data_IF_209833034619
#
_entry.id   IF_209833034619
#
_cell.length_a   1.000
_cell.length_b   1.000
_cell.length_c   1.000
_cell.angle_alpha   90.00
_cell.angle_beta   90.00
_cell.angle_gamma   90.00
#
_symmetry.space_group_name_H-M   'P 1'
#
loop_
_entity.id
_entity.type
_entity.pdbx_description
1 polymer ?
#
# COMPACT_ATOMS: atom_id res chain seq x y z
N UNK A 1 15.66 4.29 15.09
CA UNK A 1 16.10 2.82 14.17
C UNK A 1 14.64 2.02 14.60
N UNK A 2 13.99 1.02 13.22
CA UNK A 2 13.25 0.07 13.68
C UNK A 2 13.32 -1.23 14.41
N UNK A 3 12.85 -1.44 14.87
CA UNK A 3 13.67 -2.57 15.50
C UNK A 3 13.72 -4.00 15.25
N UNK A 4 13.93 -4.80 15.27
CA UNK A 4 14.97 -5.89 14.88
C UNK A 4 13.65 -7.05 14.46
N UNK A 5 13.00 -6.53 14.73
CA UNK A 5 11.28 -7.31 15.14
C UNK A 5 10.19 -6.87 14.21
N UNK A 6 10.09 -6.21 13.80
CA UNK A 6 9.03 -5.37 13.52
C UNK A 6 9.20 -5.85 11.71
N UNK A 7 7.83 -6.90 11.43
CA UNK A 7 7.97 -7.55 10.48
C UNK A 7 7.28 -6.84 9.57
N UNK A 8 6.46 -5.82 9.58
CA UNK A 8 5.50 -5.09 9.44
C UNK A 8 5.60 -3.62 9.77
N UNK A 9 4.83 -2.59 8.36
CA UNK A 9 4.62 -1.31 8.71
C UNK A 9 2.94 -0.55 8.57
N UNK A 10 2.03 -0.47 9.08
CA UNK A 10 0.78 -0.32 9.22
C UNK A 10 0.94 1.79 8.96
N UNK A 11 0.82 2.00 7.87
CA UNK A 11 0.50 3.92 7.03
C UNK A 11 -0.91 3.54 7.89
N UNK A 12 -0.90 4.94 8.29
CA UNK A 12 -2.31 5.58 8.68
C UNK A 12 -2.13 7.02 8.62
N UNK A 13 -3.71 7.42 7.52
CA UNK A 13 -3.35 9.07 7.31
C UNK A 13 -3.80 9.49 8.45
N UNK A 14 -3.42 10.58 8.55
CA UNK A 14 -3.77 11.75 9.81
C UNK A 14 -5.41 11.98 10.10
N UNK A 15 -5.97 11.88 8.88
CA UNK A 15 -7.61 11.93 8.82
C UNK A 15 -8.31 10.66 9.04
N UNK A 16 -7.72 9.70 9.00
CA UNK A 16 -8.37 8.14 9.22
C UNK A 16 -8.16 7.88 10.28
N UNK A 17 -9.63 7.09 10.99
CA UNK A 17 -9.64 6.60 12.38
C UNK A 17 -10.32 5.33 12.83
N UNK A 18 -9.59 4.51 14.08
CA UNK A 18 -9.52 3.43 14.13
C UNK A 18 -10.72 2.99 14.94
N UNK A 19 -11.66 2.32 14.41
CA UNK A 19 -13.22 2.10 14.61
C UNK A 19 -13.08 0.82 16.07
N UNK A 20 -12.11 0.00 15.45
CA UNK A 20 -12.49 -1.00 16.19
C UNK A 20 -11.14 -1.53 16.90
N UNK A 21 -10.80 -1.12 18.20
CA UNK A 21 -9.75 -1.03 18.93
C UNK A 21 -9.46 -2.58 19.54
N UNK A 22 -10.42 -3.75 19.33
CA UNK A 22 -10.15 -5.04 20.40
C UNK A 22 -9.62 -6.03 19.19
N UNK A 23 -9.62 -5.64 18.12
CA UNK A 23 -8.67 -6.54 16.88
C UNK A 23 -7.60 -6.28 16.52
N UNK A 24 -7.19 -7.31 16.66
CA UNK A 24 -5.50 -7.16 15.70
C UNK A 24 -5.64 -6.80 14.69
N UNK A 25 -4.49 -6.09 14.27
CA UNK A 25 -3.92 -5.81 12.85
C UNK A 25 -3.21 -6.66 12.21
N UNK A 26 -2.90 -7.81 12.86
CA UNK A 26 -2.92 -9.55 11.91
C UNK A 26 -3.64 -10.41 11.42
N UNK A 27 -5.09 -9.86 12.21
CA UNK A 27 -6.09 -10.19 11.55
C UNK A 27 -6.14 -9.91 10.26
N UNK A 28 -6.10 -9.30 9.15
CA UNK A 28 -5.54 -8.60 8.09
C UNK A 28 -5.06 -9.45 7.19
N UNK A 29 -4.24 -10.29 7.75
CA UNK A 29 -3.15 -11.28 6.99
C UNK A 29 -3.88 -12.61 7.13
N UNK A 30 -4.67 -12.96 8.43
CA UNK A 30 -5.77 -13.76 8.20
C UNK A 30 -6.26 -14.61 7.02
N UNK A 31 -5.93 -15.60 6.50
CA UNK A 31 -6.32 -16.40 5.21
C UNK A 31 -5.53 -15.96 3.75
N UNK A 32 -4.72 -14.44 4.05
CA UNK A 32 -3.98 -14.29 2.91
C UNK A 32 -2.76 -15.19 2.44
N UNK A 33 -2.54 -15.53 1.38
CA UNK A 33 -1.24 -16.28 1.32
C UNK A 33 -0.15 -15.64 1.70
N UNK A 34 0.90 -17.23 1.54
CA UNK A 34 2.41 -16.61 2.83
C UNK A 34 2.83 -15.84 1.50
N UNK A 35 3.18 -14.65 2.20
CA UNK A 35 4.68 -13.80 1.10
C UNK A 35 3.68 -12.59 0.83
N UNK A 36 2.38 -12.41 1.47
CA UNK A 36 1.04 -11.49 1.34
C UNK A 36 2.70 -9.70 1.81
N UNK A 37 2.94 -9.04 0.72
CA UNK A 37 4.10 -7.69 1.10
C UNK A 37 3.15 -6.25 1.47
N UNK A 38 1.81 -6.33 0.76
CA UNK A 38 0.84 -5.25 0.88
C UNK A 38 -0.88 -5.66 0.98
N UNK A 39 -1.24 -5.50 1.77
CA UNK A 39 -2.76 -5.27 2.04
C UNK A 39 -3.09 -3.76 1.98
N UNK A 40 -3.99 -3.69 1.17
CA UNK A 40 -4.43 -1.86 0.48
C UNK A 40 -6.00 -2.22 0.22
N UNK A 41 -6.94 -1.09 0.77
CA UNK A 41 -8.14 -1.22 0.75
C UNK A 41 -8.66 -0.66 -0.43
N UNK A 42 -9.75 -1.17 -1.11
CA UNK A 42 -10.45 -0.60 -2.24
C UNK A 42 -10.76 0.76 -1.87
N UNK A 43 -10.97 1.95 -2.53
CA UNK A 43 -11.57 2.72 -2.66
C UNK A 43 -13.04 2.73 -3.36
N UNK A 44 -13.80 3.62 -2.44
CA UNK A 44 -15.43 3.46 -2.74
C UNK A 44 -15.59 4.89 -3.94
N UNK A 45 -14.46 5.48 -4.21
CA UNK A 45 -14.87 6.18 -4.90
C UNK A 45 -14.71 5.51 -6.34
N UNK A 46 -15.98 5.73 -7.23
CA UNK A 46 -15.36 5.33 -8.66
C UNK A 46 -14.27 6.18 -9.96
N UNK A 47 -13.76 6.68 -8.92
CA UNK A 47 -12.44 7.54 -9.84
C UNK A 47 -11.13 6.81 -9.59
N UNK A 48 -11.13 5.94 -8.40
CA UNK A 48 -10.05 5.03 -7.85
C UNK A 48 -10.20 3.55 -7.38
N UNK A 49 -9.42 2.49 -7.69
CA UNK A 49 -9.91 1.76 -7.40
C UNK A 49 -8.95 1.01 -6.22
N UNK A 50 -7.76 1.48 -5.41
CA UNK A 50 -7.47 1.82 -3.73
C UNK A 50 -7.21 3.35 -3.13
N UNK A 51 -7.82 3.04 -2.13
CA UNK A 51 -7.72 3.74 -1.15
C UNK A 51 -5.68 3.82 -0.23
N UNK A 52 -5.11 4.41 -0.57
CA UNK A 52 -3.59 4.56 0.33
C UNK A 52 -3.48 5.11 1.56
N UNK A 53 -4.17 5.77 2.03
CA UNK A 53 -4.47 6.48 3.11
C UNK A 53 -4.37 5.25 4.14
N UNK A 54 -5.03 4.10 4.03
CA UNK A 54 -4.44 3.20 4.95
C UNK A 54 -3.95 1.72 4.30
N UNK A 55 -2.48 1.33 4.59
CA UNK A 55 -1.58 0.53 4.22
C UNK A 55 -0.94 -0.22 5.39
N UNK A 56 -1.08 -1.42 5.10
CA UNK A 56 -0.23 -2.20 5.71
C UNK A 56 0.97 -3.48 4.95
N UNK A 57 2.18 -2.90 4.96
CA UNK A 57 3.52 -3.15 4.19
C UNK A 57 4.20 -4.11 5.35
N UNK A 58 4.65 -5.19 4.19
CA UNK A 58 5.29 -6.34 4.90
C UNK A 58 7.26 -5.02 4.35
N UNK A 59 8.30 -5.27 5.68
CA UNK A 59 9.25 -5.25 5.48
C UNK A 59 10.24 -6.30 4.42
N UNK A 60 10.26 -5.72 3.79
CA UNK A 60 10.77 -6.91 2.04
C UNK A 60 11.80 -5.92 1.37
N UNK A 61 12.50 -7.09 0.40
CA UNK A 61 13.09 -5.88 -0.73
C UNK A 61 12.40 -6.11 -1.83
N UNK A 62 10.74 -6.93 -1.54
CA UNK A 62 10.19 -6.76 -2.72
C UNK A 62 9.44 -5.09 -2.79
N UNK A 63 8.66 -4.82 -1.36
CA UNK A 63 8.54 -3.89 -0.60
C UNK A 63 9.21 -2.43 -0.59
N UNK A 64 10.30 -2.61 -0.53
CA UNK A 64 11.70 -1.69 -0.99
C UNK A 64 11.68 -1.36 -2.46
N UNK A 65 11.53 -2.30 -3.53
CA UNK A 65 11.44 -1.99 -4.22
C UNK A 65 10.30 -1.28 -4.99
N UNK A 66 9.28 -1.59 -4.66
CA UNK A 66 7.69 -1.29 -4.96
C UNK A 66 8.12 0.32 -4.21
N UNK A 67 8.73 0.91 -3.52
CA UNK A 67 8.53 2.28 -3.10
C UNK A 67 9.50 2.88 -3.51
N UNK A 68 10.64 2.42 -4.08
CA UNK A 68 11.75 2.82 -4.98
C UNK A 68 11.47 3.31 -5.88
N UNK A 69 10.17 2.25 -6.88
CA UNK A 69 9.95 2.67 -8.29
C UNK A 69 8.56 4.06 -8.08
N UNK A 70 7.45 3.84 -7.10
CA UNK A 70 6.74 4.53 -6.66
C UNK A 70 7.56 6.18 -6.66
N UNK A 71 8.68 6.55 -6.24
CA UNK A 71 8.87 8.21 -6.09
C UNK A 71 10.15 8.43 -7.19
N UNK A 72 11.12 6.86 -7.35
CA UNK A 72 12.02 8.06 -8.21
C UNK A 72 11.63 6.86 -9.70
N UNK A 73 10.95 6.18 -10.04
CA UNK A 73 11.24 5.51 -11.21
C UNK A 73 10.18 6.63 -12.53
N UNK A 74 11.16 7.38 -13.39
CA UNK A 74 10.36 8.62 -14.70
C UNK A 74 9.47 8.43 -14.85
N UNK A 75 8.36 7.13 -14.66
CA UNK A 75 7.11 7.34 -14.94
C UNK A 75 6.42 7.43 -13.99
N UNK A 76 6.92 7.39 -12.82
CA UNK A 76 6.09 7.83 -11.07
C UNK A 76 6.43 9.43 -10.70
N UNK A 77 7.39 9.98 -11.33
CA UNK A 77 8.06 11.47 -10.91
C UNK A 77 7.33 12.22 -11.56
N UNK A 78 6.69 12.27 -13.14
CA UNK A 78 5.56 12.68 -13.60
C UNK A 78 3.82 13.25 -12.62
N UNK A 79 3.81 12.43 -11.80
CA UNK A 79 3.12 12.63 -10.56
C UNK A 79 3.79 13.21 -9.44
N UNK A 80 4.69 13.98 -9.10
CA UNK A 80 5.07 14.22 -7.55
C UNK A 80 4.35 15.56 -7.51
N UNK A 81 3.39 16.29 -8.75
CA UNK A 81 2.87 17.54 -8.26
C UNK A 81 1.40 17.66 -8.64
N UNK A 82 0.96 16.17 -8.80
CA UNK A 82 -0.48 15.81 -8.60
C UNK A 82 -0.76 15.08 -7.45
N UNK A 83 -2.56 16.02 -7.07
CA UNK A 83 -3.03 15.59 -6.20
C UNK A 83 -3.25 13.87 -6.39
N UNK A 84 -3.27 12.81 -5.47
CA UNK A 84 -2.80 11.80 -4.99
C UNK A 84 -1.87 11.13 -5.92
N UNK A 85 -0.97 11.85 -5.66
CA UNK A 85 0.28 11.30 -6.26
C UNK A 85 1.01 9.97 -5.68
N UNK A 86 0.99 9.93 -4.87
CA UNK A 86 1.29 8.24 -4.51
C UNK A 86 0.59 7.38 -4.36
N UNK A 87 -0.66 7.82 -4.53
CA UNK A 87 -1.94 6.60 -4.99
C UNK A 87 -1.66 6.49 -6.27
N UNK A 88 -1.60 7.30 -7.12
CA UNK A 88 -1.93 7.07 -8.57
C UNK A 88 -0.48 6.35 -9.01
N UNK A 89 0.79 6.96 -8.41
CA UNK A 89 1.76 6.11 -8.94
C UNK A 89 2.03 4.85 -8.31
N UNK A 90 1.25 4.31 -7.22
CA UNK A 90 1.42 2.81 -7.25
C UNK A 90 0.68 2.36 -7.45
N UNK A 91 -0.59 2.90 -8.32
CA UNK A 91 -1.67 2.16 -8.83
C UNK A 91 -0.96 1.54 -10.20
N UNK A 92 -0.16 2.46 -10.68
CA UNK A 92 0.53 2.34 -11.90
C UNK A 92 1.68 1.51 -11.92
N UNK A 93 2.33 1.27 -10.51
CA UNK A 93 3.81 0.50 -10.35
C UNK A 93 2.84 -1.12 -10.27
N UNK A 94 1.96 -1.07 -9.50
CA UNK A 94 1.15 -2.15 -9.35
C UNK A 94 0.55 -3.33 -10.34
N UNK A 95 -0.42 -2.17 -11.29
CA UNK A 95 -0.45 -2.50 -12.58
C UNK A 95 0.52 -2.77 -13.33
N UNK A 96 1.53 -2.83 -13.66
CA UNK A 96 3.01 -2.96 -14.24
C UNK A 96 3.33 -4.05 -14.17
N UNK A 97 3.77 -4.52 -12.78
CA UNK A 97 4.19 -5.79 -11.53
C UNK A 97 3.04 -6.68 -11.74
N UNK A 98 2.04 -6.70 -12.09
CA UNK A 98 0.94 -7.70 -12.51
C UNK A 98 0.38 -8.04 -11.43
N UNK A 99 0.22 -7.41 -10.41
CA UNK A 99 -0.42 -7.39 -8.67
C UNK A 99 -1.45 -6.86 -8.93
N UNK A 100 -2.39 -7.81 -8.55
CA UNK A 100 -3.64 -7.61 -7.78
C UNK A 100 -4.91 -7.04 -8.68
N UNK A 101 -4.15 -6.24 -9.64
CA UNK A 101 -5.43 -4.80 -10.26
C UNK A 101 -6.17 -5.64 -12.04
N UNK A 102 -6.35 -6.60 -11.64
CA UNK A 102 -6.71 -7.86 -12.89
C UNK A 102 -7.87 -7.82 -12.29
N UNK A 103 -8.63 -8.09 -11.28
CA UNK A 103 -10.40 -7.96 -11.02
C UNK A 103 -11.37 -6.59 -10.27
N UNK A 104 -10.87 -5.80 -11.28
CA UNK A 104 -12.60 -4.83 -11.31
C UNK A 104 -13.04 -4.63 -12.17
#
# INVERSE_FOLDING_TARGET
AVPQSTTHVLWVDADAVILRQTRGVEELLDGRPLGTQLVIGEDLSPACLVNAGVLLVGISEWSLALWTDVWDAPSSQRFHNRHFHEQTALLKQLARRGEGLARV
#
